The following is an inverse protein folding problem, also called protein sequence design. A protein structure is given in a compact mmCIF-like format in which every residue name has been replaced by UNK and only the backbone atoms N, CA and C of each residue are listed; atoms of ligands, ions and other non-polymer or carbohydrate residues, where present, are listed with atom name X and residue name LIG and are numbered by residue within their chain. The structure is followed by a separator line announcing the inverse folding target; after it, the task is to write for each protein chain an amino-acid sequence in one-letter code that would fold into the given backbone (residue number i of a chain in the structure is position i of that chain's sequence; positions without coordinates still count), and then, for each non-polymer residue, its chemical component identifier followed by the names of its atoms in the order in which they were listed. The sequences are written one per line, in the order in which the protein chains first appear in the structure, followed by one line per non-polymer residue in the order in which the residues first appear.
data_IF_151577896183
#
_entry.id   IF_151577896183
#
_cell.length_a   1.000
_cell.length_b   1.000
_cell.length_c   1.000
_cell.angle_alpha   90.00
_cell.angle_beta   90.00
_cell.angle_gamma   90.00
#
_symmetry.space_group_name_H-M   'P 1'
#
loop_
_entity.id
_entity.type
_entity.pdbx_description
1 polymer ?
#
# COMPACT_ATOMS: atom_id res chain seq x y z
N UNK A 1 -21.83 19.83 18.67
CA UNK A 1 -20.73 19.09 18.55
C UNK A 1 -20.48 18.08 17.84
N UNK A 2 -20.75 18.38 17.66
CA UNK A 2 -20.29 17.84 17.32
C UNK A 2 -19.38 16.68 16.98
N UNK A 3 -19.16 16.89 17.08
CA UNK A 3 -18.93 15.94 16.70
C UNK A 3 -17.92 15.21 16.16
N UNK A 4 -17.87 15.55 16.04
CA UNK A 4 -17.61 14.43 15.77
C UNK A 4 -16.75 13.36 15.40
N UNK A 5 -16.47 13.42 15.42
CA UNK A 5 -16.49 12.81 14.90
C UNK A 5 -15.44 11.82 14.71
N UNK A 6 -15.43 12.43 14.46
CA UNK A 6 -15.28 10.88 13.65
C UNK A 6 -14.47 10.59 13.39
N UNK A 7 -15.03 10.80 12.90
CA UNK A 7 -14.27 10.22 12.49
C UNK A 7 -13.65 9.87 12.41
N UNK A 8 -14.28 10.28 12.05
CA UNK A 8 -14.36 10.03 11.84
C UNK A 8 -13.74 9.68 11.87
N UNK A 9 -14.04 10.89 12.53
CA UNK A 9 -13.95 10.65 12.32
C UNK A 9 -13.24 11.20 11.90
N UNK A 10 -13.57 11.82 12.27
CA UNK A 10 -13.93 11.74 11.83
C UNK A 10 -13.66 12.22 11.79
N UNK A 11 -14.05 13.09 12.06
CA UNK A 11 -14.83 13.70 12.06
C UNK A 11 -14.53 13.92 12.43
N UNK A 12 -15.09 14.97 12.51
CA UNK A 12 -15.78 14.96 12.33
C UNK A 12 -15.55 16.00 12.43
N UNK A 13 -16.53 16.45 13.18
CA UNK A 13 -17.02 16.57 12.96
C UNK A 13 -17.64 16.86 13.32
N UNK A 14 -18.16 17.93 13.73
CA UNK A 14 -18.55 17.76 14.10
C UNK A 14 -19.18 17.87 13.96
N UNK A 15 -19.87 18.17 13.73
CA UNK A 15 -20.42 17.86 13.83
C UNK A 15 -20.98 17.16 13.88
N UNK A 16 -21.38 17.38 14.29
CA UNK A 16 -22.39 16.68 14.66
C UNK A 16 -22.53 15.74 14.32
N UNK A 17 -22.41 16.20 13.63
CA UNK A 17 -22.87 14.98 13.38
C UNK A 17 -21.68 14.55 12.66
N UNK A 18 -22.64 14.29 12.97
CA UNK A 18 -22.04 13.08 12.18
C UNK A 18 -20.97 13.23 11.07
N UNK A 19 -19.77 12.98 11.28
CA UNK A 19 -18.94 12.99 10.04
C UNK A 19 -18.98 12.52 8.61
N UNK A 20 -20.39 12.34 8.19
CA UNK A 20 -20.47 11.93 6.99
C UNK A 20 -19.75 12.47 5.67
N UNK A 21 -19.18 11.94 5.15
CA UNK A 21 -18.15 12.83 4.07
C UNK A 21 -18.79 11.76 2.54
N UNK A 22 -19.44 12.76 1.96
CA UNK A 22 -19.67 11.70 0.45
C UNK A 22 -18.78 11.32 -0.37
N UNK A 23 -17.47 12.17 -0.40
CA UNK A 23 -16.57 12.17 -1.67
C UNK A 23 -15.33 12.22 -0.35
N UNK A 24 -14.09 11.41 -1.18
CA UNK A 24 -12.78 12.08 -0.26
C UNK A 24 -12.73 13.37 -0.55
N UNK A 25 -11.97 14.10 0.25
CA UNK A 25 -11.80 15.67 0.42
C UNK A 25 -10.27 14.94 0.67
N UNK A 26 -9.35 15.96 0.23
CA UNK A 26 -8.03 16.91 0.50
C UNK A 26 -7.86 16.84 1.51
N UNK A 27 -6.69 16.18 2.31
CA UNK A 27 -6.13 16.44 3.45
C UNK A 27 -5.49 17.29 3.67
N UNK A 28 -5.40 18.11 5.08
CA UNK A 28 -4.92 18.71 5.44
C UNK A 28 -3.34 19.02 5.01
N UNK A 29 -2.53 19.66 5.17
CA UNK A 29 -0.96 19.42 4.94
C UNK A 29 -0.90 18.78 6.55
N UNK A 30 0.55 17.98 6.11
CA UNK A 30 0.44 16.97 7.21
C UNK A 30 2.24 17.37 8.03
N UNK A 31 2.31 17.96 9.06
CA UNK A 31 3.73 18.26 9.62
C UNK A 31 4.79 17.55 9.11
N UNK A 32 5.63 17.62 8.71
CA UNK A 32 6.75 16.88 7.86
C UNK A 32 6.09 15.84 6.68
N UNK A 33 4.95 16.30 5.95
CA UNK A 33 5.24 15.46 4.90
C UNK A 33 3.86 14.48 5.01
N UNK A 34 3.69 13.49 3.63
CA UNK A 34 3.32 12.53 3.82
C UNK A 34 4.34 11.44 3.62
N UNK A 35 4.02 10.70 4.49
CA UNK A 35 4.91 9.34 4.57
C UNK A 35 4.21 8.28 4.99
N UNK A 36 4.64 6.70 4.91
CA UNK A 36 4.75 5.59 4.80
C UNK A 36 4.41 5.12 6.35
N UNK A 37 3.10 4.76 6.78
CA UNK A 37 3.64 4.18 8.22
C UNK A 37 3.52 2.89 8.43
N UNK A 38 3.34 2.22 7.61
CA UNK A 38 3.19 0.63 7.29
C UNK A 38 2.75 0.21 6.06
N UNK A 39 3.18 -1.17 6.15
CA UNK A 39 2.92 -2.14 4.51
C UNK A 39 2.77 -2.97 4.92
N UNK A 40 1.83 -4.18 4.48
CA UNK A 40 1.29 -5.65 5.29
C UNK A 40 1.03 -6.00 3.80
N UNK A 41 1.71 -7.43 3.40
CA UNK A 41 1.57 -8.10 2.03
C UNK A 41 1.06 -9.64 2.66
N UNK A 42 0.05 -9.40 1.90
CA UNK A 42 -0.54 -10.99 1.91
C UNK A 42 0.55 -12.19 1.61
N UNK A 43 0.23 -13.63 1.82
CA UNK A 43 1.22 -14.68 1.26
C UNK A 43 0.96 -14.09 -0.43
N UNK A 44 2.37 -14.78 -1.14
CA UNK A 44 1.93 -14.93 -2.52
C UNK A 44 1.21 -16.31 -2.40
N UNK A 45 0.11 -16.47 -3.78
CA UNK A 45 -0.53 -17.66 -3.94
C UNK A 45 -0.55 -17.90 -5.52
N UNK A 46 -0.58 -19.19 -5.94
CA UNK A 46 -0.52 -19.14 -7.35
C UNK A 46 -1.50 -18.46 -8.64
N UNK A 47 -1.12 -18.19 -9.33
CA UNK A 47 -1.73 -17.24 -10.25
C UNK A 47 -1.91 -18.65 -11.84
N UNK A 48 -1.11 -18.12 -12.66
CA UNK A 48 -1.22 -18.69 -14.24
C UNK A 48 0.49 -19.27 -13.97
N UNK A 49 0.61 -19.45 -14.94
CA UNK A 49 2.21 -20.56 -14.76
C UNK A 49 3.13 -20.39 -13.21
N UNK A 50 4.15 -19.59 -13.91
CA UNK A 50 5.08 -19.25 -12.70
C UNK A 50 4.87 -17.90 -11.54
N UNK A 51 3.96 -17.42 -12.68
CA UNK A 51 3.52 -16.23 -11.97
C UNK A 51 2.86 -16.43 -10.54
N UNK A 52 2.93 -15.55 -9.27
CA UNK A 52 2.74 -15.64 -8.06
C UNK A 52 1.75 -14.27 -7.74
N UNK A 53 0.89 -14.41 -7.16
CA UNK A 53 -0.02 -12.67 -7.00
C UNK A 53 -0.20 -12.74 -5.35
N UNK A 54 -0.13 -11.32 -5.12
CA UNK A 54 -0.50 -11.01 -3.66
C UNK A 54 -0.61 -9.87 -3.80
N UNK A 55 -0.95 -9.33 -2.30
CA UNK A 55 -1.14 -7.97 -2.28
C UNK A 55 -0.77 -6.90 -1.18
N UNK A 56 -0.24 -5.91 -1.35
CA UNK A 56 0.24 -5.37 -0.10
C UNK A 56 -0.63 -4.12 0.04
N UNK A 57 -1.13 -3.72 1.31
CA UNK A 57 -1.94 -3.05 1.62
C UNK A 57 -0.78 -1.52 2.54
N UNK A 58 -0.82 -0.48 2.29
CA UNK A 58 -0.03 0.50 2.41
C UNK A 58 -0.43 1.70 3.66
N UNK A 59 -0.16 1.89 4.56
CA UNK A 59 -1.07 3.01 5.63
C UNK A 59 0.12 3.87 5.36
N UNK A 60 -1.16 5.55 5.50
CA UNK A 60 0.12 6.67 5.40
C UNK A 60 -0.31 7.20 6.93
N UNK A 61 1.08 8.43 7.20
CA UNK A 61 0.35 9.20 8.27
C UNK A 61 -0.51 10.55 8.16
N UNK A 62 -1.07 10.16 7.29
CA UNK A 62 -2.37 11.34 7.15
C UNK A 62 -3.21 11.17 6.11
N UNK A 63 -3.97 11.68 5.16
CA UNK A 63 -4.65 11.57 4.21
C UNK A 63 -4.16 12.54 3.35
N UNK A 64 -4.24 12.00 1.90
CA UNK A 64 -3.19 12.47 1.24
C UNK A 64 -3.97 14.17 0.51
N UNK A 65 -3.24 14.91 0.05
CA UNK A 65 -3.78 15.92 -0.59
C UNK A 65 -3.99 15.98 -2.26
N UNK A 66 -2.76 15.48 -2.93
CA UNK A 66 -3.15 14.82 -3.95
C UNK A 66 -2.95 13.71 -4.56
N UNK A 67 -3.50 13.26 -5.72
CA UNK A 67 -2.96 11.94 -5.83
C UNK A 67 -1.72 11.19 -5.82
N UNK A 68 -0.80 10.15 -5.48
CA UNK A 68 -0.12 9.60 -4.90
C UNK A 68 -0.21 8.42 -5.89
N UNK A 69 0.99 8.11 -6.80
CA UNK A 69 1.16 6.69 -7.29
C UNK A 69 1.81 5.83 -5.81
N UNK A 70 1.74 4.62 -6.09
CA UNK A 70 2.32 3.77 -5.12
C UNK A 70 3.04 2.51 -5.91
N UNK A 71 3.77 2.29 -5.49
CA UNK A 71 5.05 1.41 -6.54
C UNK A 71 5.26 0.07 -4.98
N UNK A 72 5.09 -1.04 -5.55
CA UNK A 72 6.09 -1.95 -4.89
C UNK A 72 7.19 -2.60 -6.15
N UNK A 73 8.35 -2.94 -5.28
CA UNK A 73 9.51 -3.35 -6.04
C UNK A 73 9.83 -5.00 -5.13
N UNK A 74 10.28 -6.18 -5.80
CA UNK A 74 10.80 -7.28 -4.91
C UNK A 74 11.95 -7.85 -5.51
N UNK A 75 12.60 -8.36 -4.58
CA UNK A 75 13.73 -8.71 -4.96
C UNK A 75 13.70 -10.38 -4.88
N UNK A 76 13.52 -10.82 -5.99
CA UNK A 76 13.48 -12.45 -6.03
C UNK A 76 14.78 -13.35 -5.58
N UNK A 77 14.41 -14.51 -4.91
CA UNK A 77 16.03 -14.87 -4.94
C UNK A 77 16.53 -15.25 -6.63
N UNK A 78 17.69 -15.28 -6.17
CA UNK A 78 18.94 -15.13 -7.26
C UNK A 78 18.92 -13.75 -7.89
N UNK A 79 18.55 -12.65 -7.92
CA UNK A 79 18.49 -11.34 -8.48
C UNK A 79 19.01 -10.26 -7.26
N UNK A 80 20.14 -9.91 -7.65
CA UNK A 80 21.04 -8.40 -6.82
C UNK A 80 20.25 -7.39 -6.85
N UNK A 81 18.80 -7.66 -7.65
CA UNK A 81 18.30 -6.03 -7.93
C UNK A 81 16.91 -6.16 -7.58
N UNK A 82 16.63 -5.06 -7.27
CA UNK A 82 14.45 -5.16 -6.63
C UNK A 82 14.30 -4.70 -8.15
N UNK A 83 12.91 -5.39 -8.40
CA UNK A 83 12.33 -5.35 -9.85
C UNK A 83 10.84 -4.65 -9.77
N UNK A 84 10.10 -4.11 -10.42
CA UNK A 84 8.78 -3.64 -9.86
C UNK A 84 7.98 -4.63 -10.22
N UNK A 85 6.68 -4.97 -9.45
CA UNK A 85 5.85 -6.06 -9.31
C UNK A 85 4.88 -5.51 -9.38
N UNK A 86 4.89 -4.28 -9.21
CA UNK A 86 3.52 -3.59 -8.99
C UNK A 86 1.96 -3.85 -10.25
N UNK A 87 0.84 -3.77 -9.62
CA UNK A 87 -0.04 -3.53 -10.66
C UNK A 87 -0.43 -2.16 -10.87
N UNK A 88 -1.75 -2.12 -11.38
CA UNK A 88 -1.83 -0.66 -11.89
C UNK A 88 -2.74 -0.15 -10.82
N UNK A 89 -3.30 -0.47 -9.77
CA UNK A 89 -4.07 0.18 -9.04
C UNK A 89 -3.44 0.64 -7.71
N UNK A 90 -2.12 0.57 -7.50
CA UNK A 90 -1.34 1.65 -6.53
C UNK A 90 -1.55 3.38 -6.45
N UNK A 91 -3.06 3.51 -6.24
CA UNK A 91 -2.94 5.05 -5.93
C UNK A 91 -3.32 5.05 -5.02
N UNK A 92 -3.25 6.50 -4.51
CA UNK A 92 -3.71 6.95 -3.20
C UNK A 92 -4.38 7.88 -3.76
N UNK A 93 -5.64 8.59 -3.56
CA UNK A 93 -6.50 9.45 -4.23
C UNK A 93 -6.35 10.67 -2.45
N UNK A 94 -6.71 11.77 -3.30
CA UNK A 94 -6.85 12.75 -1.84
C UNK A 94 -7.97 12.42 -0.64
N UNK A 95 -7.49 12.62 0.32
CA UNK A 95 -8.18 12.13 1.62
C UNK A 95 -8.36 11.07 1.96
N UNK A 96 -7.48 10.26 0.88
CA UNK A 96 -7.41 8.86 1.38
C UNK A 96 -5.77 8.48 2.33
N UNK A 97 -6.14 7.38 3.13
CA UNK A 97 -5.11 7.46 4.46
C UNK A 97 -4.37 6.24 3.95
N UNK A 98 -4.75 5.55 3.06
CA UNK A 98 -4.59 4.08 2.75
C UNK A 98 -4.72 3.38 1.54
N UNK A 99 -3.70 2.48 0.85
CA UNK A 99 -4.14 1.81 -0.35
C UNK A 99 -3.46 1.01 -0.55
N UNK A 100 -4.27 -0.11 -1.28
CA UNK A 100 -3.90 -1.64 -1.85
C UNK A 100 -2.81 -1.32 -3.46
N UNK A 101 -2.32 -2.47 -3.28
CA UNK A 101 -0.93 -2.29 -4.43
C UNK A 101 -1.48 -4.22 -4.80
N UNK A 102 -1.67 -4.76 -5.72
CA UNK A 102 -1.68 -6.02 -6.42
C UNK A 102 -0.43 -5.81 -6.70
N UNK A 103 0.55 -7.20 -6.66
CA UNK A 103 1.13 -7.90 -6.63
C UNK A 103 1.18 -8.61 -7.94
N UNK A 104 2.48 -8.80 -8.77
CA UNK A 104 2.99 -10.68 -9.57
C UNK A 104 4.58 -10.60 -9.52
N UNK A 105 4.39 -11.52 -9.18
CA UNK A 105 5.92 -12.11 -9.09
C UNK A 105 6.21 -13.34 -9.61
N UNK A 106 7.23 -13.29 -10.89
CA UNK A 106 7.54 -14.11 -11.48
C UNK A 106 8.37 -15.07 -10.76
N UNK A 107 8.33 -16.70 -10.30
CA UNK A 107 8.82 -17.71 -9.36
C UNK A 107 9.42 -18.47 -9.95
N UNK A 108 9.90 -18.62 -11.12
CA UNK A 108 10.35 -19.67 -12.23
C UNK A 108 11.06 -20.66 -12.10
N UNK A 109 12.21 -20.01 -11.35
CA UNK A 109 13.43 -20.79 -10.83
C UNK A 109 13.52 -20.84 -9.49
N UNK A 110 12.41 -20.80 -8.80
CA UNK A 110 12.16 -20.88 -7.23
C UNK A 110 11.64 -22.11 -6.96
N UNK A 111 11.95 -23.29 -5.94
CA UNK A 111 11.17 -24.30 -5.83
C UNK A 111 11.05 -23.99 -4.20
N UNK A 112 9.98 -24.90 -3.64
CA UNK A 112 9.84 -24.67 -2.15
C UNK A 112 9.36 -22.97 -1.31
N UNK A 113 9.69 -23.29 -0.49
CA UNK A 113 9.10 -22.35 0.04
C UNK A 113 10.63 -20.98 0.47
N UNK A 114 9.57 -19.63 -0.06
CA UNK A 114 10.70 -18.67 -0.08
C UNK A 114 10.24 -17.09 0.59
N UNK A 115 11.21 -16.28 1.13
CA UNK A 115 10.61 -15.10 1.09
C UNK A 115 11.32 -14.44 0.53
N UNK A 116 10.15 -13.30 0.14
CA UNK A 116 10.44 -12.00 -0.66
C UNK A 116 10.60 -10.92 -0.54
N UNK A 117 11.42 -10.16 0.14
CA UNK A 117 11.72 -8.66 0.20
C UNK A 117 11.05 -7.39 -0.72
N UNK A 118 10.48 -7.05 -0.27
CA UNK A 118 9.12 -5.93 -0.96
C UNK A 118 10.05 -4.53 -0.30
N UNK A 119 9.92 -3.63 -1.34
CA UNK A 119 10.19 -2.12 -0.96
C UNK A 119 9.02 -1.53 -1.62
N UNK A 120 8.39 -0.51 -1.14
CA UNK A 120 7.28 0.39 -2.02
C UNK A 120 7.99 1.59 -1.61
N UNK A 121 7.33 2.39 -2.90
CA UNK A 121 7.54 3.96 -2.90
C UNK A 121 6.51 4.37 -3.60
N UNK A 122 6.54 5.60 -3.54
CA UNK A 122 5.99 6.66 -3.97
C UNK A 122 6.57 7.47 -4.66
N UNK A 123 5.15 7.79 -6.15
CA UNK A 123 5.86 8.63 -7.03
C UNK A 123 4.88 10.29 -6.67
N UNK A 124 5.64 11.39 -7.26
CA UNK A 124 4.70 12.84 -6.79
C UNK A 124 4.79 12.83 -5.38
N UNK A 125 5.26 12.89 -4.43
CA UNK A 125 4.84 13.03 -2.99
C UNK A 125 5.77 12.79 -2.37
N UNK A 126 7.38 12.35 -2.41
CA UNK A 126 8.17 12.49 -1.42
C UNK A 126 8.07 11.93 -0.01
N UNK A 127 7.18 10.44 -0.11
CA UNK A 127 6.71 10.00 1.29
C UNK A 127 7.93 8.99 1.37
N UNK A 128 8.71 8.90 0.68
CA UNK A 128 9.76 7.78 1.30
C UNK A 128 9.99 6.22 0.70
N UNK A 129 10.46 5.65 1.73
CA UNK A 129 9.75 3.82 0.93
C UNK A 129 9.93 3.32 2.12
N UNK A 130 9.42 2.28 2.13
CA UNK A 130 8.89 1.10 3.34
C UNK A 130 9.25 0.13 2.67
N UNK A 131 10.13 -0.64 3.48
CA UNK A 131 10.76 -1.88 3.85
C UNK A 131 9.49 -3.35 4.29
N UNK A 132 9.26 -4.29 3.22
CA UNK A 132 8.32 -5.14 4.05
C UNK A 132 8.64 -6.04 3.12
N UNK A 133 7.78 -7.24 3.78
CA UNK A 133 8.05 -8.97 3.06
C UNK A 133 6.82 -9.57 2.81
N UNK A 134 6.72 -10.63 1.94
CA UNK A 134 5.64 -11.58 1.61
C UNK A 134 6.52 -12.89 1.19
N UNK A 135 5.97 -14.07 1.32
CA UNK A 135 6.13 -15.21 1.13
C UNK A 135 5.37 -15.93 0.35
N UNK A 136 6.22 -16.97 -0.40
CA UNK A 136 5.16 -17.93 -1.28
C UNK A 136 5.74 -19.40 -0.37
N UNK A 137 4.42 -19.86 -0.41
CA UNK A 137 4.33 -21.46 0.26
C UNK A 137 4.39 -22.19 -0.56
N UNK A 138 5.64 -23.16 -1.47
CA UNK A 138 4.90 -24.66 -2.08
C UNK A 138 3.99 -24.95 -1.95
N UNK A 139 3.19 -26.18 -2.71
CA UNK A 139 1.87 -26.42 -2.01
C UNK A 139 2.64 -28.21 -2.82
N UNK A 140 1.89 -28.60 -1.64
CA UNK A 140 3.23 -30.19 -1.69
C UNK A 140 1.85 -31.07 -2.66
#
# INVERSE_FOLDING_TARGET
MLLLIGCEGTSASGSNTPAYVPNPQPGAPIPGGLRIVSAHATPLFDDFGSTKTGTVNVHFNGAATKTVYVDVSARVPGSPFYTDVSGIDGVLRPGQTDCQVRIKVDLRNVSGDVQIPLKVTTRGSGAGEFDTMTHYRAKL
#
